data_IF_212084718197
#
_entry.id   IF_212084718197
#
_cell.length_a   1.000
_cell.length_b   1.000
_cell.length_c   1.000
_cell.angle_alpha   90.00
_cell.angle_beta   90.00
_cell.angle_gamma   90.00
#
_symmetry.space_group_name_H-M   'P 1'
#
loop_
_entity.id
_entity.type
_entity.pdbx_description
1 polymer ?
#
# COMPACT_ATOMS: atom_id res chain seq x y z
N UNK A 1 -22.01 -5.38 -27.70
CA UNK A 1 -21.09 -5.00 -26.25
C UNK A 1 -19.86 -5.53 -26.47
N UNK A 2 -20.00 -6.70 -25.91
CA UNK A 2 -18.29 -7.93 -25.44
C UNK A 2 -17.76 -7.86 -26.89
N UNK A 3 -18.87 -8.35 -27.57
CA UNK A 3 -17.85 -8.65 -28.95
C UNK A 3 -17.17 -7.71 -29.38
N UNK A 4 -17.71 -6.39 -29.76
CA UNK A 4 -17.04 -5.48 -29.97
C UNK A 4 -15.97 -4.40 -29.02
N UNK A 5 -16.04 -4.86 -27.45
CA UNK A 5 -15.43 -4.21 -26.87
C UNK A 5 -13.67 -5.34 -27.16
N UNK A 6 -13.91 -6.79 -27.34
CA UNK A 6 -13.01 -7.50 -27.93
C UNK A 6 -12.24 -7.35 -29.02
N UNK A 7 -13.02 -6.60 -29.86
CA UNK A 7 -12.68 -6.63 -31.47
C UNK A 7 -11.66 -5.41 -31.39
N UNK A 8 -11.91 -4.64 -30.76
CA UNK A 8 -11.06 -2.99 -30.46
C UNK A 8 -9.60 -2.91 -29.68
N UNK A 9 -9.56 -4.51 -28.90
CA UNK A 9 -8.70 -4.45 -27.53
C UNK A 9 -9.07 -3.71 -26.90
N UNK A 10 -10.50 -3.57 -26.30
CA UNK A 10 -10.59 -2.87 -25.40
C UNK A 10 -10.76 -3.44 -23.83
N UNK A 11 -9.59 -3.23 -23.45
CA UNK A 11 -9.34 -3.42 -21.66
C UNK A 11 -10.22 -2.77 -20.86
N UNK A 12 -11.00 -3.28 -19.85
CA UNK A 12 -12.10 -2.48 -19.37
C UNK A 12 -10.75 -1.66 -17.90
N UNK A 13 -10.57 -0.16 -18.27
CA UNK A 13 -9.76 0.75 -17.64
C UNK A 13 -9.99 -0.11 -15.73
N UNK A 14 -9.19 -0.59 -15.20
CA UNK A 14 -9.29 -0.92 -14.15
C UNK A 14 -9.48 0.27 -13.01
N UNK A 15 -9.48 1.76 -13.70
CA UNK A 15 -9.09 2.92 -13.13
C UNK A 15 -11.08 3.47 -13.12
N UNK A 16 -11.34 2.70 -14.31
CA UNK A 16 -12.92 3.33 -14.55
C UNK A 16 -13.73 2.61 -13.30
N UNK A 17 -13.61 1.18 -12.57
CA UNK A 17 -14.52 0.86 -11.63
C UNK A 17 -14.44 1.27 -10.40
N UNK A 18 -13.32 2.30 -10.54
CA UNK A 18 -13.37 3.24 -8.99
C UNK A 18 -14.30 4.30 -8.72
N UNK A 19 -15.47 4.23 -9.29
CA UNK A 19 -16.70 5.43 -9.36
C UNK A 19 -17.25 4.67 -7.83
N UNK A 20 -17.35 5.52 -6.95
CA UNK A 20 -17.76 5.78 -5.39
C UNK A 20 -17.95 4.57 -4.74
N UNK A 21 -17.57 3.31 -5.37
CA UNK A 21 -18.16 1.91 -4.25
C UNK A 21 -16.81 0.72 -4.57
N UNK A 22 -16.27 0.82 -5.54
CA UNK A 22 -15.59 -1.06 -5.98
C UNK A 22 -13.86 -0.52 -5.87
N UNK A 23 -13.60 -1.58 -4.66
CA UNK A 23 -12.09 -1.35 -4.40
C UNK A 23 -11.10 -1.47 -6.02
N UNK A 24 -10.25 -0.80 -5.59
CA UNK A 24 -9.14 -0.61 -7.36
C UNK A 24 -8.14 -1.83 -6.85
N UNK A 25 -7.90 -2.67 -5.88
CA UNK A 25 -7.00 -4.06 -6.35
C UNK A 25 -5.31 -3.68 -5.89
N UNK A 26 -5.48 -2.53 -5.41
CA UNK A 26 -4.25 -1.82 -5.14
C UNK A 26 -4.24 -2.10 -3.50
N UNK A 27 -2.72 -2.20 -3.28
CA UNK A 27 -2.00 -2.28 -1.66
C UNK A 27 -0.62 -1.58 -1.94
N UNK A 28 -0.97 -0.54 -0.82
CA UNK A 28 0.39 0.40 -0.72
C UNK A 28 1.53 -0.57 -0.02
N UNK A 29 2.83 -0.49 -0.34
CA UNK A 29 3.81 -0.90 0.77
C UNK A 29 4.67 0.00 0.93
N UNK A 30 5.52 0.37 1.55
CA UNK A 30 6.46 1.44 2.12
C UNK A 30 7.10 1.05 3.55
N UNK A 31 8.40 1.70 3.40
CA UNK A 31 9.87 1.43 4.82
C UNK A 31 9.50 2.75 5.03
N UNK A 32 9.83 3.15 6.40
CA UNK A 32 9.89 4.20 6.89
C UNK A 32 11.63 4.36 7.17
N UNK A 33 12.26 3.70 7.67
CA UNK A 33 13.55 3.49 7.91
C UNK A 33 14.57 4.61 7.50
N UNK A 34 15.16 5.34 8.78
CA UNK A 34 16.37 6.27 8.48
C UNK A 34 17.42 5.80 7.93
N UNK A 35 17.45 4.18 8.13
CA UNK A 35 19.27 4.10 7.86
C UNK A 35 19.27 3.25 6.74
N UNK A 36 20.84 3.74 6.04
CA UNK A 36 21.13 2.96 5.00
C UNK A 36 21.89 1.50 5.11
N UNK A 37 21.23 0.69 4.36
CA UNK A 37 22.21 -0.22 4.03
C UNK A 37 22.68 -1.63 4.47
N UNK A 38 22.07 -1.90 5.51
CA UNK A 38 22.73 -3.29 6.51
C UNK A 38 22.04 -4.63 5.44
N UNK A 39 22.57 -5.29 4.92
CA UNK A 39 22.37 -6.48 4.64
C UNK A 39 21.21 -7.28 5.43
N UNK A 40 21.10 -7.26 6.55
CA UNK A 40 20.04 -7.47 7.31
C UNK A 40 19.02 -7.25 7.15
N UNK A 41 18.68 -5.62 7.12
CA UNK A 41 17.54 -4.57 6.23
C UNK A 41 17.14 -5.22 5.22
N UNK A 42 18.05 -5.33 4.03
CA UNK A 42 17.81 -5.94 2.51
C UNK A 42 17.07 -7.06 2.84
N UNK A 43 17.75 -8.47 3.50
CA UNK A 43 16.91 -9.46 3.54
C UNK A 43 15.58 -9.62 4.39
N UNK A 44 15.47 -8.55 5.65
CA UNK A 44 13.93 -8.24 6.39
C UNK A 44 13.01 -7.44 5.09
N UNK A 45 13.20 -6.80 4.70
CA UNK A 45 12.67 -5.97 3.30
C UNK A 45 12.50 -7.22 2.17
N UNK A 46 13.30 -7.66 1.44
CA UNK A 46 12.60 -8.85 0.98
C UNK A 46 11.97 -9.67 0.79
N UNK A 47 12.08 -10.23 2.47
CA UNK A 47 11.04 -11.15 3.17
C UNK A 47 9.84 -10.92 3.22
N UNK A 48 9.68 -9.71 3.39
CA UNK A 48 8.00 -8.99 3.66
C UNK A 48 7.34 -8.60 2.11
N UNK A 49 8.28 -8.17 1.41
CA UNK A 49 7.90 -7.60 -0.21
C UNK A 49 7.39 -8.95 -0.85
N UNK A 50 8.02 -9.96 -0.38
CA UNK A 50 7.83 -10.99 -1.00
C UNK A 50 6.53 -11.71 -0.23
N UNK A 51 6.46 -12.05 0.93
CA UNK A 51 5.28 -12.74 1.85
C UNK A 51 3.97 -11.51 1.43
N UNK A 52 4.26 -10.52 1.05
CA UNK A 52 2.98 -9.39 0.83
C UNK A 52 2.69 -9.47 -0.34
N UNK A 53 3.64 -10.17 -1.76
CA UNK A 53 3.20 -9.94 -2.78
C UNK A 53 2.40 -11.55 -2.96
N UNK A 54 2.80 -12.06 -2.34
CA UNK A 54 1.89 -13.58 -2.69
C UNK A 54 0.31 -13.84 -1.77
N UNK A 55 0.77 -12.86 -0.54
CA UNK A 55 -0.94 -12.99 0.27
C UNK A 55 -1.70 -11.77 -0.78
N UNK A 56 -1.22 -10.98 -0.89
CA UNK A 56 -2.17 -10.28 -1.89
C UNK A 56 -2.31 -10.63 -3.29
N UNK A 57 -1.71 -11.58 -3.95
CA UNK A 57 -1.95 -12.52 -4.91
C UNK A 57 -2.88 -13.34 -5.07
N UNK A 58 -2.61 -13.96 -4.05
CA UNK A 58 -3.69 -14.81 -3.25
C UNK A 58 -5.72 -14.28 -3.02
N UNK A 59 -5.46 -13.29 -2.98
CA UNK A 59 -6.55 -12.21 -2.80
C UNK A 59 -6.85 -11.04 -3.41
N UNK A 60 -6.14 -11.19 -4.96
CA UNK A 60 -6.47 -10.71 -5.81
C UNK A 60 -6.31 -8.98 -5.98
N UNK A 61 -5.37 -9.20 -5.28
CA UNK A 61 -4.68 -7.45 -5.04
C UNK A 61 -3.21 -7.70 -5.89
N UNK A 62 -3.11 -6.49 -6.26
CA UNK A 62 -1.79 -6.16 -6.74
C UNK A 62 -0.93 -5.17 -5.31
N UNK A 63 0.50 -5.75 -5.15
CA UNK A 63 1.43 -4.71 -4.19
C UNK A 63 2.21 -3.57 -5.54
N UNK A 64 1.69 -2.86 -4.59
CA UNK A 64 2.66 -1.38 -5.14
C UNK A 64 3.79 -1.05 -4.44
N UNK A 65 4.86 -0.95 -4.63
CA UNK A 65 6.14 -0.25 -3.73
C UNK A 65 5.95 1.24 -3.59
N UNK A 66 5.68 2.08 -2.65
CA UNK A 66 5.85 3.50 -2.72
C UNK A 66 6.94 4.16 -2.13
N UNK A 67 7.33 4.81 -3.04
CA UNK A 67 8.38 5.16 -2.10
C UNK A 67 8.54 6.03 -0.93
N UNK A 68 9.81 5.95 0.15
CA UNK A 68 9.66 6.62 1.38
C UNK A 68 9.30 8.13 1.59
N UNK A 69 8.04 8.80 1.87
CA UNK A 69 8.32 9.95 1.89
C UNK A 69 7.79 10.25 3.30
N UNK A 70 8.45 11.54 3.87
CA UNK A 70 8.42 11.93 5.28
C UNK A 70 6.93 12.45 5.02
N UNK A 71 6.42 13.68 4.10
CA UNK A 71 5.19 14.13 4.14
C UNK A 71 3.93 13.08 3.16
N UNK A 72 4.36 11.83 3.12
CA UNK A 72 3.36 11.16 2.72
C UNK A 72 2.05 11.63 1.12
N UNK A 73 2.86 12.69 0.54
CA UNK A 73 2.40 13.16 -0.76
C UNK A 73 2.37 11.79 -1.82
N UNK A 74 3.43 10.81 -1.95
CA UNK A 74 3.07 9.61 -2.99
C UNK A 74 1.48 9.01 -2.94
N UNK A 75 1.08 8.84 -1.58
CA UNK A 75 -0.10 8.09 -1.45
C UNK A 75 -1.51 8.82 -1.82
N UNK A 76 -1.21 10.10 -2.08
CA UNK A 76 -2.44 11.23 -2.24
C UNK A 76 -2.84 10.79 -3.72
N UNK A 77 -2.22 10.65 -4.59
CA UNK A 77 -2.33 9.90 -6.04
C UNK A 77 -2.67 8.40 -5.99
N UNK A 78 -2.51 7.84 -5.43
CA UNK A 78 -2.36 6.48 -5.90
C UNK A 78 -4.06 6.00 -4.98
N UNK A 79 -4.62 5.36 -5.65
CA UNK A 79 -5.81 4.76 -5.58
C UNK A 79 -5.70 3.42 -4.33
N UNK A 80 -5.23 3.57 -3.22
CA UNK A 80 -5.07 2.48 -2.72
C UNK A 80 -6.10 1.79 -1.78
N UNK A 81 -6.53 0.47 -1.48
CA UNK A 81 -7.74 -0.21 -0.92
C UNK A 81 -6.66 -0.11 0.46
N UNK A 82 -5.72 -0.36 1.02
CA UNK A 82 -5.31 -0.43 1.98
C UNK A 82 -3.40 -0.18 1.83
N UNK A 83 -2.85 0.20 2.61
CA UNK A 83 -1.10 0.51 2.67
C UNK A 83 -0.65 -0.75 4.12
N UNK A 84 0.85 -1.55 3.54
CA UNK A 84 1.72 -2.18 4.32
C UNK A 84 2.79 -0.69 5.13
N UNK A 85 3.07 -0.57 6.49
CA UNK A 85 4.28 0.49 6.63
C UNK A 85 5.29 -0.41 7.12
N UNK A 86 6.49 -0.21 7.15
CA UNK A 86 7.27 -0.84 7.57
C UNK A 86 8.03 -0.37 8.52
N UNK A 87 8.29 -0.86 9.63
CA UNK A 87 8.86 -0.01 10.86
C UNK A 87 8.84 1.35 11.09
N UNK A 88 7.08 1.55 11.00
CA UNK A 88 6.97 3.47 11.47
C UNK A 88 7.58 3.80 12.06
N UNK A 89 7.62 5.08 12.47
CA UNK A 89 8.49 5.73 13.01
C UNK A 89 7.72 6.54 14.78
N UNK A 90 7.82 6.84 15.80
CA UNK A 90 7.13 7.43 16.68
C UNK A 90 6.56 9.02 16.07
N UNK A 91 5.58 9.46 16.30
CA UNK A 91 4.16 9.89 16.34
C UNK A 91 4.47 10.14 13.89
N UNK A 92 4.20 8.85 13.75
CA UNK A 92 4.57 8.84 12.29
C UNK A 92 3.46 9.41 11.24
N UNK A 93 4.39 10.48 10.88
CA UNK A 93 2.93 11.71 9.68
C UNK A 93 2.66 11.08 8.88
N UNK A 94 3.16 9.57 8.21
CA UNK A 94 2.45 9.18 7.38
C UNK A 94 1.15 8.38 7.58
N UNK A 95 1.15 7.73 8.87
CA UNK A 95 0.04 6.91 9.68
C UNK A 95 -1.02 8.11 9.72
N UNK A 96 -0.87 9.33 10.59
CA UNK A 96 -1.25 10.36 10.49
C UNK A 96 -2.04 10.50 9.47
N UNK A 97 -1.27 10.92 8.49
CA UNK A 97 -1.95 11.09 6.88
C UNK A 97 -2.80 9.94 6.31
N UNK A 98 -2.49 8.77 6.51
CA UNK A 98 -3.00 7.40 5.89
C UNK A 98 -4.80 7.81 7.18
N UNK A 99 -4.73 7.37 8.14
CA UNK A 99 -5.86 7.66 9.13
C UNK A 99 -6.65 8.77 8.47
N UNK A 100 -5.86 9.88 8.43
CA UNK A 100 -6.88 11.06 7.80
C UNK A 100 -7.82 10.63 6.76
N UNK A 101 -7.20 9.71 5.72
CA UNK A 101 -7.48 9.57 3.91
C UNK A 101 -8.38 8.83 4.54
N UNK A 102 -8.45 7.83 5.39
CA UNK A 102 -9.20 6.57 5.64
C UNK A 102 -9.03 5.78 5.34
N UNK A 103 -7.40 5.18 4.28
CA UNK A 103 -7.33 4.20 4.29
C UNK A 103 -6.77 3.11 4.95
N UNK A 104 -6.82 1.65 4.98
CA UNK A 104 -6.71 0.92 6.15
C UNK A 104 -5.12 0.88 5.94
N UNK A 105 -4.47 0.94 7.26
CA UNK A 105 -3.18 0.56 7.33
C UNK A 105 -3.01 -0.65 8.76
N UNK A 106 -1.43 -1.62 7.95
CA UNK A 106 -1.18 -2.53 8.80
C UNK A 106 0.31 -2.15 9.09
N UNK A 107 0.93 -2.33 10.16
CA UNK A 107 2.35 -2.11 10.54
C UNK A 107 3.56 -3.78 10.91
N UNK A 108 4.68 -3.28 10.74
CA UNK A 108 5.42 -4.73 10.95
C UNK A 108 6.39 -4.27 12.46
N UNK A 109 6.15 -2.73 12.85
CA UNK A 109 6.35 -2.33 14.31
C UNK A 109 5.26 -1.67 14.93
N UNK A 110 5.55 -0.91 16.07
CA UNK A 110 4.37 -0.28 16.64
C UNK A 110 4.87 0.89 16.55
N UNK A 111 4.22 2.09 16.32
CA UNK A 111 4.07 3.22 16.64
C UNK A 111 3.58 3.26 17.90
N UNK A 112 4.66 4.00 19.16
CA UNK A 112 4.75 3.86 20.54
C UNK A 112 3.84 4.63 20.86
N UNK A 113 3.58 5.73 20.42
CA UNK A 113 2.37 6.61 20.81
C UNK A 113 1.23 6.20 20.77
N UNK A 114 0.94 5.19 19.80
CA UNK A 114 -0.72 5.24 18.72
C UNK A 114 -0.68 3.81 19.79
N UNK A 115 -2.04 3.44 20.77
CA UNK A 115 -1.93 2.73 21.44
C UNK A 115 -2.96 2.17 20.80
N UNK A 116 -2.99 1.13 20.04
CA UNK A 116 -4.66 0.14 19.75
C UNK A 116 -5.38 0.69 18.85
N UNK A 117 -5.42 1.39 17.94
CA UNK A 117 -5.63 1.54 16.32
C UNK A 117 -5.71 1.52 15.80
N UNK A 118 -5.88 -0.10 15.03
CA UNK A 118 -5.88 -0.19 13.72
C UNK A 118 -7.38 -1.43 13.84
N UNK A 119 -8.34 -1.38 13.38
CA UNK A 119 -9.43 -2.35 13.73
C UNK A 119 -9.04 -3.53 12.63
#
# INVERSE_FOLDING_TARGET
VLAVAAEIGYRANPNARGLRGARTGLLGLTHRTAVEGGITDIEYFVKIVNAATWTAMAHEYSLVLVPPSLDGRPFDSLPLDGTIVIDPLTDDPLLTRLSAMGVPVVTTGRDLSRKDTFP
#
